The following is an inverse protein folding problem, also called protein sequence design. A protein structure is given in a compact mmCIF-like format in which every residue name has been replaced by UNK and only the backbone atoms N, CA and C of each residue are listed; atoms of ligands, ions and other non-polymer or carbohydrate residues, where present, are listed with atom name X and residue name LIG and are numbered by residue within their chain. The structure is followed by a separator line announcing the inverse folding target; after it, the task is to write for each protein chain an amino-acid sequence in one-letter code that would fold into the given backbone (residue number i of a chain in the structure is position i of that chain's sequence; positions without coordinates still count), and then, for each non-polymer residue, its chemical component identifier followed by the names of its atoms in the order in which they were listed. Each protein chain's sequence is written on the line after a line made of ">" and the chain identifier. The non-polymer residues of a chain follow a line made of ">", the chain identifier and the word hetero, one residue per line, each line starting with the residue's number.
data_IF_544702084080
#
_entry.id   IF_544702084080
#
_cell.length_a   1.000
_cell.length_b   1.000
_cell.length_c   1.000
_cell.angle_alpha   90.00
_cell.angle_beta   90.00
_cell.angle_gamma   90.00
#
_symmetry.space_group_name_H-M   'P 1'
#
loop_
_entity.id
_entity.type
_entity.pdbx_description
1 polymer ?
#
# COMPACT_ATOMS: atom_id res chain seq x y z
N UNK A 1 -2.86 0.32 -4.67
CA UNK A 1 -4.48 -0.62 -4.68
C UNK A 1 -4.44 0.40 -3.28
N UNK A 2 -5.81 0.34 -2.57
CA UNK A 2 -6.57 0.99 -1.42
C UNK A 2 -7.55 -0.27 -0.62
N UNK A 3 -7.35 -0.42 0.71
CA UNK A 3 -7.82 -1.02 1.39
C UNK A 3 -8.23 -0.35 2.53
N UNK A 4 -9.70 0.22 1.96
CA UNK A 4 -10.16 1.80 2.89
C UNK A 4 -10.98 1.36 3.66
N UNK A 5 -11.28 1.42 5.04
CA UNK A 5 -11.72 1.03 6.42
C UNK A 5 -13.56 1.71 5.76
N UNK A 6 -13.74 2.31 4.73
CA UNK A 6 -14.95 3.05 4.48
C UNK A 6 -15.57 2.18 3.21
N UNK A 7 -14.76 1.22 2.69
CA UNK A 7 -15.44 0.89 2.05
C UNK A 7 -15.26 -1.30 2.29
N UNK A 8 -16.36 -2.02 2.01
CA UNK A 8 -16.02 -3.62 1.59
C UNK A 8 -15.77 -4.36 1.40
N UNK A 9 -14.81 -4.05 0.09
CA UNK A 9 -13.38 -4.14 -0.64
C UNK A 9 -12.29 -3.17 -1.44
N UNK A 10 -11.23 -3.90 -1.58
CA UNK A 10 -10.32 -3.32 -2.15
C UNK A 10 -10.31 -2.32 -3.65
N UNK A 11 -9.96 -0.81 -3.52
CA UNK A 11 -10.09 -0.19 -4.69
C UNK A 11 -8.59 -0.19 -5.97
N UNK A 12 -8.70 0.14 -7.00
CA UNK A 12 -7.52 0.69 -7.55
C UNK A 12 -7.26 2.15 -7.04
N UNK A 13 -5.80 2.27 -6.93
CA UNK A 13 -5.29 3.52 -6.09
C UNK A 13 -4.30 4.22 -7.33
N UNK A 14 -4.37 5.30 -7.66
CA UNK A 14 -3.02 5.79 -8.58
C UNK A 14 -2.51 6.92 -7.83
N UNK A 15 -1.53 6.66 -6.46
CA UNK A 15 -0.89 6.96 -5.36
C UNK A 15 0.29 8.13 -6.70
N UNK A 16 0.29 9.56 -6.28
CA UNK A 16 1.31 10.17 -6.99
C UNK A 16 2.48 10.16 -6.44
N UNK A 17 3.44 9.93 -6.98
CA UNK A 17 5.15 9.90 -6.60
C UNK A 17 5.75 11.31 -6.92
N UNK A 18 6.93 11.65 -5.80
CA UNK A 18 7.21 13.19 -6.08
C UNK A 18 9.02 12.20 -6.24
N UNK A 19 9.52 12.59 -7.52
CA UNK A 19 10.68 12.46 -8.18
C UNK A 19 11.70 13.59 -7.74
N UNK A 20 13.13 13.13 -7.34
CA UNK A 20 14.03 13.79 -6.63
C UNK A 20 14.63 15.24 -7.37
N UNK A 21 14.51 14.81 -8.63
CA UNK A 21 15.28 15.78 -9.69
C UNK A 21 14.11 16.07 -10.76
N UNK A 22 12.86 15.80 -10.73
CA UNK A 22 12.08 15.60 -11.80
C UNK A 22 12.40 14.97 -12.72
N UNK A 23 12.62 13.72 -12.71
CA UNK A 23 13.00 12.46 -13.86
C UNK A 23 12.50 11.69 -13.38
N UNK A 24 11.63 10.88 -14.36
CA UNK A 24 11.18 9.21 -13.88
C UNK A 24 12.42 8.19 -13.39
N UNK A 25 14.02 8.53 -13.74
CA UNK A 25 14.61 7.75 -13.26
C UNK A 25 15.13 8.12 -11.61
N UNK A 26 15.07 9.15 -11.39
CA UNK A 26 15.29 9.18 -9.89
C UNK A 26 14.31 8.39 -8.56
N UNK A 27 15.27 8.73 -7.45
CA UNK A 27 13.58 8.67 -6.13
C UNK A 27 12.33 8.37 -6.41
N UNK A 28 11.91 7.81 -6.47
CA UNK A 28 10.04 7.85 -6.32
C UNK A 28 9.85 7.83 -5.09
N UNK A 29 9.22 8.97 -4.28
CA UNK A 29 9.04 8.76 -3.43
C UNK A 29 7.17 8.88 -3.37
N UNK A 30 6.27 7.91 -2.49
CA UNK A 30 5.06 7.72 -2.79
C UNK A 30 4.42 9.18 -1.79
N UNK A 31 3.42 9.69 -2.20
CA UNK A 31 2.21 10.74 -1.29
C UNK A 31 1.63 10.02 -1.03
N UNK A 32 1.82 9.29 -0.06
CA UNK A 32 0.23 8.20 0.45
C UNK A 32 -1.17 9.19 1.27
N UNK A 33 -0.23 10.31 1.98
CA UNK A 33 -1.08 11.27 2.75
C UNK A 33 -2.24 11.02 2.21
N UNK A 34 -2.57 11.78 1.27
CA UNK A 34 -3.50 11.70 0.42
C UNK A 34 -4.44 10.56 0.04
N UNK A 35 -4.48 9.57 0.45
CA UNK A 35 -4.83 8.57 -0.07
C UNK A 35 -5.58 7.60 1.61
N UNK A 36 -4.32 7.78 2.77
CA UNK A 36 -4.98 7.28 4.00
C UNK A 36 -5.55 8.28 5.43
N UNK A 37 -6.75 8.45 5.72
CA UNK A 37 -7.32 9.16 6.07
C UNK A 37 -7.00 8.76 8.19
N UNK A 38 -7.50 10.07 8.58
CA UNK A 38 -7.33 9.28 10.15
C UNK A 38 -6.24 10.65 10.51
N UNK A 39 -5.42 11.62 10.06
CA UNK A 39 -4.97 11.84 10.18
C UNK A 39 -4.89 12.70 11.57
N UNK A 40 -5.95 12.91 11.99
CA UNK A 40 -6.35 13.81 13.04
C UNK A 40 -5.53 12.61 14.93
N UNK A 41 -6.28 11.12 14.26
CA UNK A 41 -6.07 10.31 15.21
C UNK A 41 -4.55 9.66 15.05
N UNK A 42 -3.89 9.18 13.92
CA UNK A 42 -2.57 8.89 13.82
C UNK A 42 -2.09 9.74 12.30
N UNK A 43 -1.34 10.69 13.14
CA UNK A 43 -0.19 11.60 12.05
C UNK A 43 1.00 11.01 11.45
N UNK A 44 1.27 10.10 11.61
CA UNK A 44 2.27 9.57 11.04
C UNK A 44 1.53 7.94 10.54
N UNK A 45 2.55 8.12 9.07
CA UNK A 45 1.91 6.30 8.41
C UNK A 45 3.17 5.59 8.91
N UNK A 46 2.65 4.35 8.90
CA UNK A 46 3.71 3.20 8.80
C UNK A 46 3.95 2.40 7.18
N UNK A 47 5.29 2.24 7.40
CA UNK A 47 5.17 1.36 6.08
C UNK A 47 6.08 -0.09 5.90
N UNK A 48 6.47 -0.89 5.39
CA UNK A 48 7.23 -1.68 5.09
C UNK A 48 7.08 -2.54 3.89
N UNK A 49 8.05 -2.95 3.70
CA UNK A 49 8.27 -4.21 2.49
C UNK A 49 7.96 -5.71 2.46
N UNK A 50 6.97 -6.33 1.52
CA UNK A 50 6.54 -7.26 1.79
C UNK A 50 6.95 -8.05 0.26
N UNK A 51 7.62 -9.39 0.51
CA UNK A 51 7.88 -9.77 -1.13
C UNK A 51 7.20 -11.28 -0.49
N UNK A 52 6.91 -11.14 -1.73
CA UNK A 52 5.52 -12.81 -2.02
C UNK A 52 6.82 -13.46 -3.45
N UNK A 53 6.69 -14.92 -2.69
CA UNK A 53 7.56 -15.19 -4.26
C UNK A 53 6.22 -16.31 -4.96
N UNK A 54 6.11 -16.20 -6.06
CA UNK A 54 5.58 -17.24 -7.19
C UNK A 54 6.21 -17.27 -8.25
N UNK A 55 5.95 -18.82 -8.36
CA UNK A 55 6.70 -19.59 -9.50
C UNK A 55 8.56 -19.41 -9.49
N UNK A 56 8.79 -18.86 -8.75
CA UNK A 56 10.31 -18.56 -8.57
C UNK A 56 10.48 -17.27 -8.94
N UNK A 57 9.59 -16.53 -9.39
CA UNK A 57 9.81 -14.87 -9.12
C UNK A 57 9.19 -14.33 -8.12
N UNK A 58 10.34 -13.35 -7.58
CA UNK A 58 9.84 -12.84 -6.38
C UNK A 58 9.30 -11.14 -6.78
N UNK A 59 8.14 -10.90 -5.71
CA UNK A 59 7.29 -9.65 -6.08
C UNK A 59 7.48 -9.35 -5.22
N UNK A 60 7.88 -7.75 -4.86
CA UNK A 60 8.40 -6.73 -3.88
C UNK A 60 7.34 -5.60 -3.59
N UNK A 61 6.40 -5.60 -2.66
CA UNK A 61 5.37 -4.59 -2.88
C UNK A 61 5.81 -3.62 -1.20
N UNK A 62 5.58 -2.54 -1.43
CA UNK A 62 5.70 -1.22 -0.41
C UNK A 62 4.68 -0.49 0.05
N UNK A 63 4.06 -1.46 1.44
CA UNK A 63 2.63 -1.57 2.16
C UNK A 63 2.90 -0.37 2.90
N UNK A 64 1.64 0.47 3.16
CA UNK A 64 1.84 1.51 3.77
C UNK A 64 0.24 1.81 4.71
N UNK A 65 -0.07 2.34 5.92
CA UNK A 65 -0.58 1.58 6.18
C UNK A 65 -0.79 2.79 7.92
N UNK A 66 -2.40 3.22 8.05
CA UNK A 66 -2.51 3.64 9.70
C UNK A 66 -3.27 2.78 10.47
N UNK A 67 -2.64 2.85 11.33
CA UNK A 67 -3.14 1.46 12.70
C UNK A 67 -3.33 2.01 14.39
N UNK A 68 -4.57 2.07 14.25
CA UNK A 68 -5.19 2.72 16.18
C UNK A 68 -6.24 2.14 16.31
N UNK A 69 -6.16 1.69 17.51
CA UNK A 69 -7.78 1.46 18.43
C UNK A 69 -8.98 2.18 17.83
N UNK A 70 -8.30 3.33 17.89
CA UNK A 70 -9.67 4.29 17.67
C UNK A 70 -9.85 4.52 15.93
N UNK A 71 -9.11 3.80 15.24
CA UNK A 71 -9.47 3.65 13.80
C UNK A 71 -11.20 2.72 13.50
N UNK A 72 -11.36 3.23 12.28
CA UNK A 72 -12.45 2.21 11.91
C UNK A 72 -12.30 1.18 11.62
N UNK A 73 -12.77 -0.30 11.82
CA UNK A 73 -12.27 -1.14 11.51
C UNK A 73 -12.46 -1.49 9.93
N UNK A 74 -11.52 -2.35 9.21
CA UNK A 74 -11.42 -2.20 7.63
C UNK A 74 -11.86 -3.81 7.39
N UNK A 75 -13.18 -3.35 7.16
CA UNK A 75 -13.90 -4.98 6.70
C UNK A 75 -13.61 -5.36 5.80
N UNK A 76 -12.42 -4.66 4.14
CA UNK A 76 -11.77 -4.76 3.31
C UNK A 76 -10.92 -5.55 3.43
N UNK A 77 -10.17 -6.11 4.60
CA UNK A 77 -9.11 -6.80 5.29
C UNK A 77 -9.73 -7.84 6.50
N UNK A 78 -9.29 -9.31 6.18
CA UNK A 78 -10.33 -10.18 6.90
C UNK A 78 -9.56 -11.12 7.43
N UNK A 79 -8.58 -10.65 8.39
CA UNK A 79 -7.36 -11.37 9.08
C UNK A 79 -7.87 -11.87 10.74
N UNK A 80 -6.90 -12.70 11.25
CA UNK A 80 -6.86 -12.83 12.35
C UNK A 80 -7.22 -11.63 13.32
N UNK A 81 -8.06 -10.87 13.15
CA UNK A 81 -7.96 -10.14 14.24
C UNK A 81 -8.93 -8.55 13.36
N UNK A 82 -9.56 -7.90 14.05
CA UNK A 82 -9.93 -6.75 12.88
C UNK A 82 -8.73 -5.32 13.43
N UNK A 83 -8.44 -5.38 12.16
CA UNK A 83 -7.45 -4.44 11.26
C UNK A 83 -7.95 -3.33 11.72
N UNK A 84 -7.65 -2.33 12.04
CA UNK A 84 -8.51 -0.62 12.06
C UNK A 84 -7.89 0.38 11.36
N UNK A 85 -8.21 0.82 10.35
CA UNK A 85 -7.28 1.81 9.47
C UNK A 85 -7.09 1.33 7.91
N UNK A 86 -6.51 2.44 7.62
CA UNK A 86 -6.51 1.58 6.08
C UNK A 86 -5.09 1.77 5.73
N UNK A 87 -5.04 1.04 4.31
CA UNK A 87 -3.80 0.08 3.79
C UNK A 87 -3.84 0.20 2.34
N UNK A 88 -2.53 0.86 1.82
CA UNK A 88 -2.17 1.42 0.52
C UNK A 88 -1.44 0.43 -0.02
N UNK A 89 -1.08 -0.48 -0.94
CA UNK A 89 -0.22 -1.09 -1.43
C UNK A 89 0.05 -0.74 -2.85
N UNK A 90 1.54 -0.47 -2.90
CA UNK A 90 2.27 0.00 -4.32
C UNK A 90 3.16 -1.45 -4.50
N UNK A 91 4.18 -0.70 -5.84
CA UNK A 91 5.08 -1.71 -5.98
C UNK A 91 6.57 -1.82 -6.46
N UNK A 92 7.42 -2.17 -5.73
CA UNK A 92 8.56 -1.86 -5.70
C UNK A 92 9.51 -2.07 -6.75
N UNK A 93 9.91 -0.68 -7.76
CA UNK A 93 10.40 -0.82 -8.63
C UNK A 93 11.64 -1.65 -9.16
N UNK A 94 11.36 -2.63 -10.18
CA UNK A 94 12.65 -3.79 -10.42
C UNK A 94 13.72 -2.88 -11.20
N UNK A 95 13.92 -2.09 -11.45
CA UNK A 95 15.05 -1.31 -11.66
C UNK A 95 15.73 0.07 -10.72
N UNK A 96 14.73 0.22 -9.76
CA UNK A 96 15.39 0.91 -8.24
C UNK A 96 14.68 0.64 -7.59
N UNK A 97 15.34 -0.55 -6.16
CA UNK A 97 14.44 -1.04 -5.43
C UNK A 97 13.97 -0.09 -4.16
N UNK A 98 14.45 1.35 -4.29
CA UNK A 98 14.28 2.42 -3.36
C UNK A 98 13.21 3.06 -4.10
N UNK A 99 12.83 3.00 -5.19
CA UNK A 99 11.68 3.80 -5.64
C UNK A 99 10.32 2.84 -5.78
N UNK A 100 9.29 3.33 -6.06
CA UNK A 100 7.61 2.76 -5.55
C UNK A 100 6.73 3.24 -6.95
N UNK A 101 6.17 2.18 -7.71
CA UNK A 101 5.23 2.46 -8.40
C UNK A 101 3.44 2.18 -8.30
N UNK A 102 2.85 2.90 -9.05
CA UNK A 102 1.73 2.35 -8.92
C UNK A 102 1.39 0.68 -9.40
N UNK A 103 0.62 0.09 -8.88
CA UNK A 103 0.16 -1.43 -9.40
C UNK A 103 0.08 -1.50 -10.83
N UNK A 104 -0.03 -2.28 -11.56
CA UNK A 104 -0.51 -2.87 -12.60
C UNK A 104 -0.54 -4.30 -13.14
N UNK A 105 -1.86 -4.67 -13.79
CA UNK A 105 -2.11 -6.14 -14.21
C UNK A 105 -2.44 -6.70 -13.00
N UNK A 106 -1.78 -8.27 -12.84
CA UNK A 106 -1.60 -8.89 -11.65
C UNK A 106 -1.06 -8.52 -10.56
N UNK A 107 -0.40 -7.68 -10.44
CA UNK A 107 0.15 -6.99 -9.36
C UNK A 107 -1.18 -7.17 -8.23
N UNK A 108 -1.94 -6.65 -8.52
CA UNK A 108 -3.87 -6.51 -7.66
C UNK A 108 -3.56 -7.67 -7.03
N UNK A 109 -3.87 -8.79 -7.74
CA UNK A 109 -3.97 -10.35 -7.43
C UNK A 109 -2.98 -10.75 -6.65
N UNK A 110 -2.17 -10.55 -6.46
CA UNK A 110 -0.89 -10.93 -5.31
C UNK A 110 -0.63 -9.87 -4.06
N UNK A 111 -1.27 -8.39 -4.40
CA UNK A 111 -1.57 -7.84 -3.04
C UNK A 111 -2.95 -8.40 -2.33
N UNK A 112 -3.62 -8.73 -3.44
CA UNK A 112 -5.05 -9.40 -2.34
C UNK A 112 -4.61 -10.11 -1.83
N UNK A 113 -3.59 -11.27 -2.55
CA UNK A 113 -3.38 -12.71 -1.68
C UNK A 113 -2.76 -12.18 -0.43
N UNK A 114 -1.60 -11.24 -0.60
CA UNK A 114 -0.69 -10.99 0.28
C UNK A 114 -1.24 -10.70 2.06
N UNK A 115 -2.68 -9.72 1.33
CA UNK A 115 -3.61 -9.09 2.41
C UNK A 115 -4.54 -9.91 2.82
N UNK A 116 -4.79 -10.71 4.01
CA UNK A 116 -5.64 -11.12 4.58
C UNK A 116 -7.26 -11.12 4.25
N UNK A 117 -8.37 -11.64 3.50
CA UNK A 117 -9.22 -10.81 2.71
C UNK A 117 -10.77 -12.02 3.21
#
# INVERSE_FOLDING_TARGET
>A
RLYSSKATRPGPANIAVRCTDGTRKGLQYANVESMLDGAVLQPYIHDCVVTVHELGVKHRFAVYFKRHIRLPINTSINGNGAFRGDVVVMRVSAANTQSVVNLRGRDASLADWMLPR
#
